data_IF_574977136184
#
_entry.id   IF_574977136184
#
_cell.length_a   1.000
_cell.length_b   1.000
_cell.length_c   1.000
_cell.angle_alpha   90.00
_cell.angle_beta   90.00
_cell.angle_gamma   90.00
#
_symmetry.space_group_name_H-M   'P 1'
#
loop_
_entity.id
_entity.type
_entity.pdbx_description
1 polymer ?
#
# COMPACT_ATOMS: atom_id res chain seq x y z
N UNK A 1 44.60 10.84 -9.15
CA UNK A 1 43.05 10.40 -9.21
C UNK A 1 42.54 9.16 -9.82
N UNK A 2 42.14 8.27 -8.48
CA UNK A 2 41.75 6.85 -8.70
C UNK A 2 40.89 6.72 -10.05
N UNK A 3 41.13 5.98 -11.30
CA UNK A 3 39.95 5.75 -12.41
C UNK A 3 38.98 5.04 -12.09
N UNK A 4 39.09 4.35 -10.49
CA UNK A 4 38.08 3.51 -9.96
C UNK A 4 36.53 4.16 -9.06
N UNK A 5 37.40 5.19 -8.71
CA UNK A 5 36.42 6.99 -8.42
C UNK A 5 35.66 7.32 -9.46
N UNK A 6 36.57 7.65 -10.48
CA UNK A 6 35.89 8.59 -11.71
C UNK A 6 34.28 7.19 -11.93
N UNK A 7 34.65 6.42 -12.10
CA UNK A 7 33.42 5.44 -12.39
C UNK A 7 32.28 5.38 -11.83
N UNK A 8 32.88 5.25 -10.52
CA UNK A 8 31.86 5.28 -9.79
C UNK A 8 30.93 6.37 -9.29
N UNK A 9 31.53 7.85 -9.57
CA UNK A 9 30.60 8.95 -9.76
C UNK A 9 29.68 9.36 -11.15
N UNK A 10 30.43 8.14 -12.14
CA UNK A 10 29.78 8.41 -13.77
C UNK A 10 28.30 6.98 -13.82
N UNK A 11 28.23 6.24 -12.34
CA UNK A 11 27.23 5.65 -12.46
C UNK A 11 26.51 5.87 -11.31
N UNK A 12 26.41 6.71 -10.30
CA UNK A 12 25.81 7.63 -9.62
C UNK A 12 24.97 8.63 -10.40
N UNK A 13 25.91 9.24 -11.13
CA UNK A 13 25.24 10.82 -11.73
C UNK A 13 24.57 9.94 -12.98
N UNK A 14 24.44 8.94 -13.26
CA UNK A 14 23.60 8.03 -14.46
C UNK A 14 22.27 7.85 -13.49
N UNK A 15 22.64 6.56 -12.70
CA UNK A 15 21.41 6.57 -12.00
C UNK A 15 20.03 7.48 -11.51
N UNK A 16 20.96 8.85 -10.61
CA UNK A 16 20.46 9.96 -10.75
C UNK A 16 19.42 10.40 -11.72
N UNK A 17 20.10 10.77 -12.74
CA UNK A 17 19.44 11.14 -13.80
C UNK A 17 18.61 10.24 -14.67
N UNK A 18 18.66 9.27 -14.24
CA UNK A 18 17.22 7.80 -14.83
C UNK A 18 16.50 7.89 -13.91
N UNK A 19 16.63 7.98 -12.27
CA UNK A 19 15.51 8.40 -11.70
C UNK A 19 14.67 9.51 -11.70
N UNK A 20 15.48 10.82 -11.96
CA UNK A 20 15.29 12.07 -12.76
C UNK A 20 14.07 11.98 -13.77
N UNK A 21 14.65 11.30 -14.87
CA UNK A 21 13.37 11.87 -16.07
C UNK A 21 12.41 10.30 -15.76
N UNK A 22 12.41 9.64 -15.00
CA UNK A 22 11.39 8.74 -14.73
C UNK A 22 10.52 9.33 -13.63
N UNK A 23 11.06 10.15 -13.23
CA UNK A 23 10.02 11.15 -11.93
C UNK A 23 9.39 12.18 -12.28
N UNK A 24 9.38 13.28 -13.46
CA UNK A 24 9.62 14.21 -13.87
C UNK A 24 7.57 14.29 -14.56
N UNK A 25 7.87 12.77 -15.44
CA UNK A 25 6.57 12.30 -16.30
C UNK A 25 5.31 12.18 -15.18
N UNK A 26 5.54 12.17 -14.19
CA UNK A 26 4.56 11.97 -13.00
C UNK A 26 4.10 13.18 -12.34
N UNK A 27 4.97 14.12 -12.35
CA UNK A 27 4.28 15.45 -11.58
C UNK A 27 3.57 16.51 -12.61
N UNK A 28 3.73 16.35 -14.02
CA UNK A 28 3.61 17.23 -14.66
C UNK A 28 2.02 16.37 -15.23
N UNK A 29 1.51 15.07 -14.86
CA UNK A 29 -0.05 14.13 -14.83
C UNK A 29 -0.47 14.98 -14.02
N UNK A 30 -0.52 15.55 -12.71
CA UNK A 30 -1.03 16.07 -11.98
C UNK A 30 -1.79 16.92 -12.01
N UNK A 31 -1.59 18.06 -13.12
CA UNK A 31 -2.35 19.54 -13.03
C UNK A 31 -2.89 20.09 -14.17
N UNK A 32 -2.92 19.50 -15.01
CA UNK A 32 -3.99 19.46 -16.26
C UNK A 32 -5.57 19.09 -16.07
N UNK A 33 -6.04 18.20 -14.82
CA UNK A 33 -7.37 17.68 -15.37
C UNK A 33 -8.23 18.11 -13.97
N UNK A 34 -9.13 19.27 -14.02
CA UNK A 34 -10.19 19.32 -13.53
C UNK A 34 -11.36 19.27 -14.40
N UNK A 35 -12.68 18.97 -14.61
CA UNK A 35 -13.38 18.36 -13.37
C UNK A 35 -14.35 16.97 -13.78
N UNK A 36 -14.83 16.13 -13.39
CA UNK A 36 -15.43 15.34 -13.20
C UNK A 36 -15.98 14.53 -12.03
N UNK A 37 -17.53 14.74 -11.13
CA UNK A 37 -17.99 14.62 -10.29
C UNK A 37 -17.79 13.33 -9.81
N UNK A 38 -18.13 12.73 -10.86
CA UNK A 38 -17.71 10.57 -10.11
C UNK A 38 -16.18 10.50 -9.61
N UNK A 39 -15.73 11.18 -10.38
CA UNK A 39 -13.68 10.24 -9.63
C UNK A 39 -13.47 10.99 -8.53
N UNK A 40 -14.56 11.81 -8.23
CA UNK A 40 -14.14 12.61 -6.28
C UNK A 40 -14.45 11.18 -5.09
N UNK A 41 -15.34 10.23 -5.07
CA UNK A 41 -16.01 9.45 -5.02
C UNK A 41 -15.02 8.24 -4.73
N UNK A 42 -14.36 7.53 -6.17
CA UNK A 42 -13.19 6.81 -6.12
C UNK A 42 -12.35 6.69 -5.82
N UNK A 43 -11.43 7.87 -5.92
CA UNK A 43 -10.44 8.29 -5.44
C UNK A 43 -10.13 8.47 -3.84
N UNK A 44 -11.89 8.79 -3.18
CA UNK A 44 -11.05 8.88 -2.18
C UNK A 44 -11.29 7.32 -1.45
N UNK A 45 -12.16 6.34 -1.82
CA UNK A 45 -11.92 4.83 -1.70
C UNK A 45 -10.24 4.42 -1.94
N UNK A 46 -10.03 4.32 -3.02
CA UNK A 46 -8.57 4.19 -3.22
C UNK A 46 -7.44 4.70 -2.13
N UNK A 47 -7.68 5.69 -1.98
CA UNK A 47 -6.26 6.76 -0.91
C UNK A 47 -6.62 6.17 0.57
N UNK A 48 -8.14 5.75 0.63
CA UNK A 48 -8.04 5.00 2.27
C UNK A 48 -7.39 3.81 2.53
N UNK A 49 -7.48 3.13 1.22
CA UNK A 49 -7.17 1.62 0.85
C UNK A 49 -5.84 1.96 0.96
N UNK A 50 -4.84 2.59 0.16
CA UNK A 50 -3.59 2.59 0.35
C UNK A 50 -3.23 3.02 1.87
N UNK A 51 -3.84 4.14 2.41
CA UNK A 51 -3.79 4.42 3.75
C UNK A 51 -3.93 3.44 4.46
N UNK A 52 -4.46 2.40 4.53
CA UNK A 52 -4.77 1.00 5.05
C UNK A 52 -3.75 0.16 5.45
N UNK A 53 -3.37 0.07 3.59
CA UNK A 53 -2.01 -1.08 2.96
C UNK A 53 -0.81 -0.14 3.76
N UNK A 54 -0.05 0.87 3.92
CA UNK A 54 0.38 1.53 4.43
C UNK A 54 0.64 1.62 5.95
N UNK A 55 -0.64 1.92 6.73
CA UNK A 55 0.02 1.85 8.17
C UNK A 55 0.04 0.14 8.37
N UNK A 56 -0.69 -0.80 7.57
CA UNK A 56 -0.43 -1.98 7.97
C UNK A 56 1.24 -2.42 8.02
N UNK A 57 1.83 -2.10 6.54
CA UNK A 57 3.08 -2.99 6.32
C UNK A 57 4.31 -1.31 6.84
N UNK A 58 3.98 -0.02 6.98
CA UNK A 58 4.90 0.53 7.91
C UNK A 58 4.71 -0.28 9.19
N UNK A 59 3.73 -0.66 10.13
CA UNK A 59 3.82 -0.93 11.45
C UNK A 59 4.15 -2.80 11.37
N UNK A 60 4.47 -3.28 10.63
CA UNK A 60 4.65 -4.91 10.74
C UNK A 60 5.99 -4.86 11.04
N UNK A 61 6.62 -4.06 10.84
CA UNK A 61 8.31 -4.57 11.34
C UNK A 61 8.79 -4.38 12.56
N UNK A 62 7.71 -3.73 13.66
CA UNK A 62 8.05 -4.06 14.70
C UNK A 62 7.48 -5.08 15.48
N UNK A 63 6.76 -6.17 14.98
CA UNK A 63 6.46 -7.78 15.10
C UNK A 63 7.09 -9.07 14.99
N UNK A 64 8.48 -8.33 13.91
CA UNK A 64 8.95 -9.45 13.29
C UNK A 64 9.52 -9.97 14.07
N UNK A 65 10.33 -9.81 15.45
CA UNK A 65 10.81 -10.86 16.40
C UNK A 65 9.99 -11.01 17.73
N UNK A 66 10.25 -12.25 18.62
CA UNK A 66 9.84 -12.43 19.50
C UNK A 66 10.42 -11.82 20.93
N UNK A 67 10.01 -11.30 21.86
CA UNK A 67 8.76 -11.49 22.42
C UNK A 67 8.14 -10.46 22.00
N UNK A 68 7.04 -11.05 21.48
CA UNK A 68 5.95 -9.87 21.08
C UNK A 68 5.58 -8.96 22.13
N UNK A 69 5.28 -7.34 21.93
CA UNK A 69 4.05 -6.84 23.10
C UNK A 69 2.49 -6.87 22.67
N UNK A 70 1.89 -8.04 23.58
CA UNK A 70 0.62 -8.77 23.21
C UNK A 70 -0.93 -7.04 22.76
N UNK A 71 -0.02 -5.96 23.95
CA UNK A 71 -1.05 -5.24 24.13
C UNK A 71 -0.69 -3.74 22.52
N UNK A 72 0.59 -3.59 22.44
CA UNK A 72 0.80 -3.08 21.23
C UNK A 72 0.69 -3.77 20.11
N UNK A 73 0.79 -5.12 20.00
CA UNK A 73 0.03 -5.89 19.00
C UNK A 73 -1.74 -5.37 18.55
N UNK A 74 -2.31 -6.03 19.77
CA UNK A 74 -3.60 -5.67 20.12
C UNK A 74 -4.27 -4.22 19.16
N UNK A 75 -3.41 -3.10 19.98
CA UNK A 75 -3.78 -1.76 19.36
C UNK A 75 -3.65 -1.41 18.08
N UNK A 76 -2.37 -1.50 17.30
CA UNK A 76 -2.15 -1.98 15.81
C UNK A 76 -2.96 -2.31 15.07
N UNK A 77 -3.18 -3.85 15.34
CA UNK A 77 -4.55 -4.28 14.61
C UNK A 77 -5.79 -3.69 14.89
N UNK A 78 -6.03 -2.97 15.59
CA UNK A 78 -7.45 -2.11 15.87
C UNK A 78 -7.12 -1.13 14.72
N UNK A 79 -6.19 0.00 15.16
CA UNK A 79 -5.80 0.86 13.73
C UNK A 79 -6.15 0.45 12.35
N UNK A 80 -5.46 -0.80 12.23
CA UNK A 80 -5.08 -1.38 10.56
C UNK A 80 -6.39 -1.60 10.41
N UNK A 81 -7.72 -1.93 11.61
CA UNK A 81 -9.17 -2.37 10.82
C UNK A 81 -9.82 -1.31 10.91
N UNK A 82 -9.58 -0.52 11.59
CA UNK A 82 -10.12 0.97 11.52
C UNK A 82 -10.09 1.62 10.00
N UNK A 83 -8.87 1.78 9.67
CA UNK A 83 -8.61 2.10 8.31
C UNK A 83 -9.06 1.36 7.03
N UNK A 84 -9.67 0.12 7.30
CA UNK A 84 -9.78 -1.17 6.69
C UNK A 84 -11.55 -0.94 6.59
N UNK A 85 -11.79 -0.40 7.86
CA UNK A 85 -13.46 0.05 7.81
C UNK A 85 -13.44 1.20 7.09
N UNK A 86 -12.57 2.22 7.33
CA UNK A 86 -12.58 3.67 6.87
C UNK A 86 -12.35 3.29 5.22
N UNK A 87 -12.24 2.62 4.55
CA UNK A 87 -11.91 2.14 2.96
C UNK A 87 -12.77 1.47 2.42
N UNK A 88 -13.44 0.92 3.35
CA UNK A 88 -14.65 0.32 2.45
C UNK A 88 -16.16 1.22 2.93
N UNK A 89 -16.23 2.07 3.79
CA UNK A 89 -16.72 3.00 3.55
C UNK A 89 -17.08 4.02 3.15
N UNK A 90 -15.55 4.69 2.70
CA UNK A 90 -15.20 5.20 1.60
C UNK A 90 -15.63 5.05 0.07
N UNK A 91 -15.59 3.62 -0.33
CA UNK A 91 -15.98 2.96 -1.39
C UNK A 91 -17.65 3.06 -1.51
N UNK A 92 -18.47 4.24 -1.63
CA UNK A 92 -20.06 4.05 -1.80
C UNK A 92 -20.67 3.29 -3.45
N UNK A 93 -19.74 3.59 -3.76
CA UNK A 93 -20.46 3.23 -5.56
C UNK A 93 -20.53 1.86 -5.83
N UNK A 94 -20.74 1.43 -6.99
CA UNK A 94 -20.10 -0.03 -7.56
C UNK A 94 -19.01 0.61 -8.83
N UNK A 95 -18.26 0.93 -8.74
CA UNK A 95 -17.20 0.97 -9.28
C UNK A 95 -16.40 -0.05 -9.85
N UNK A 96 -16.10 0.13 -10.46
CA UNK A 96 -14.64 -1.26 -10.68
C UNK A 96 -13.46 -1.15 -9.88
N UNK A 97 -12.86 0.17 -9.33
CA UNK A 97 -12.12 0.57 -8.72
C UNK A 97 -12.25 0.47 -7.06
N UNK A 98 -13.45 0.79 -6.86
CA UNK A 98 -14.06 0.86 -5.18
C UNK A 98 -14.55 -1.35 -5.22
N UNK A 99 -14.65 -1.76 -6.31
CA UNK A 99 -14.82 -3.12 -6.11
C UNK A 99 -13.16 -3.79 -5.71
N UNK A 100 -12.14 -3.18 -6.73
CA UNK A 100 -11.00 -4.20 -6.42
C UNK A 100 -10.61 -3.23 -4.79
N UNK A 101 -10.52 -2.12 -4.70
CA UNK A 101 -9.95 -1.75 -3.36
C UNK A 101 -10.63 -2.18 -2.12
N UNK A 102 -12.15 -3.08 -2.18
CA UNK A 102 -12.88 -3.44 -1.29
C UNK A 102 -12.17 -4.81 -1.09
N UNK A 103 -12.09 -5.81 -2.28
CA UNK A 103 -11.37 -6.63 -2.38
C UNK A 103 -10.09 -6.65 -1.68
N UNK A 104 -9.19 -6.01 -2.15
CA UNK A 104 -7.76 -5.55 -1.43
C UNK A 104 -8.15 -5.37 -0.11
N UNK A 105 -9.17 -5.36 0.94
CA UNK A 105 -9.60 -4.39 1.98
C UNK A 105 -9.74 -6.00 2.63
N UNK A 106 -10.33 -6.74 1.92
CA UNK A 106 -10.84 -8.13 2.64
C UNK A 106 -9.88 -8.77 2.39
N UNK A 107 -8.38 -9.23 1.72
CA UNK A 107 -7.62 -9.30 1.98
C UNK A 107 -6.71 -9.46 2.88
N UNK A 108 -6.59 -8.11 2.86
CA UNK A 108 -5.67 -7.25 4.25
C UNK A 108 -6.32 -7.89 5.73
N UNK A 109 -7.81 -7.66 5.77
CA UNK A 109 -8.23 -8.18 6.83
C UNK A 109 -8.03 -9.57 7.21
N UNK A 110 -7.94 -10.32 5.86
CA UNK A 110 -7.61 -11.96 6.02
C UNK A 110 -6.29 -11.63 5.93
N UNK A 111 -5.33 -11.30 5.80
CA UNK A 111 -4.01 -11.34 6.07
C UNK A 111 -3.55 -11.01 7.77
N UNK A 112 -4.05 -9.77 8.23
CA UNK A 112 -4.12 -9.24 9.65
C UNK A 112 -4.19 -10.18 10.87
N UNK A 113 -5.84 -11.39 10.47
CA UNK A 113 -6.12 -12.50 11.41
C UNK A 113 -5.25 -13.27 11.59
N UNK A 114 -4.80 -13.73 10.12
CA UNK A 114 -3.49 -14.97 9.98
C UNK A 114 -2.30 -14.58 10.53
N UNK A 115 -2.19 -13.28 10.81
CA UNK A 115 -0.81 -12.90 11.37
C UNK A 115 -1.32 -12.79 13.41
N UNK A 116 -2.32 -12.57 13.45
CA UNK A 116 -3.04 -12.22 14.63
C UNK A 116 -3.23 -13.54 15.49
N UNK A 117 -3.30 -14.54 14.74
CA UNK A 117 -3.52 -16.55 15.05
C UNK A 117 -1.84 -16.45 15.14
N UNK A 118 -1.41 -16.57 14.11
CA UNK A 118 0.42 -17.05 14.45
C UNK A 118 0.76 -16.32 15.97
N UNK A 119 0.89 -14.73 16.37
CA UNK A 119 1.30 -13.99 17.44
C UNK A 119 0.91 -14.66 18.52
N UNK A 120 -0.45 -14.78 18.44
CA UNK A 120 -1.29 -15.32 19.63
C UNK A 120 -1.22 -16.54 20.23
N UNK A 121 -0.97 -17.49 18.98
CA UNK A 121 -0.76 -18.78 19.52
C UNK A 121 0.74 -18.96 19.67
N UNK A 122 1.43 -17.92 19.21
CA UNK A 122 2.85 -18.34 19.28
C UNK A 122 3.89 -19.19 18.07
N UNK A 123 2.83 -19.55 17.02
CA UNK A 123 3.41 -20.11 15.74
C UNK A 123 3.93 -19.42 14.84
N UNK A 124 5.17 -20.09 13.95
CA UNK A 124 5.47 -19.16 12.94
C UNK A 124 4.27 -17.98 12.09
N UNK A 125 4.89 -16.77 11.22
CA UNK A 125 4.19 -16.32 10.91
C UNK A 125 3.66 -16.97 9.23
N UNK A 126 2.99 -16.82 8.54
CA UNK A 126 2.69 -18.14 7.53
C UNK A 126 3.32 -17.45 6.37
N UNK A 127 4.23 -18.60 5.73
CA UNK A 127 5.47 -18.41 4.83
C UNK A 127 4.94 -17.28 3.05
N UNK A 128 3.55 -17.32 3.01
CA UNK A 128 3.44 -16.56 2.00
C UNK A 128 2.62 -15.28 2.42
N UNK A 129 3.22 -14.51 3.66
CA UNK A 129 2.75 -13.21 4.14
C UNK A 129 2.95 -12.07 3.27
N UNK A 130 4.39 -12.29 2.52
CA UNK A 130 4.65 -11.49 1.77
C UNK A 130 3.84 -11.32 0.35
N UNK A 131 4.25 -12.20 -0.13
CA UNK A 131 3.38 -12.55 -1.07
C UNK A 131 1.96 -11.94 -1.33
N UNK A 132 1.07 -12.35 -0.39
CA UNK A 132 -0.12 -11.45 -0.32
C UNK A 132 -0.29 -10.32 -0.07
N UNK A 133 0.72 -9.90 0.77
CA UNK A 133 0.91 -8.51 1.37
C UNK A 133 1.30 -7.54 -0.43
N UNK A 134 2.01 -8.44 -1.17
CA UNK A 134 2.33 -7.91 -2.82
C UNK A 134 1.02 -7.83 -3.69
N UNK A 135 0.64 -9.30 -3.47
CA UNK A 135 -1.16 -9.33 -4.08
C UNK A 135 -2.36 -8.07 -3.95
N UNK A 136 -2.27 -7.54 -2.76
CA UNK A 136 -2.86 -7.07 -1.82
C UNK A 136 -2.42 -5.24 -2.39
N UNK A 137 -1.11 -5.10 -2.49
CA UNK A 137 -0.87 -3.63 -2.96
C UNK A 137 -0.86 -3.57 -4.64
N UNK A 138 -0.85 -5.15 -5.34
CA UNK A 138 -0.97 -4.68 -7.12
C UNK A 138 -2.60 -4.34 -6.57
N UNK A 139 -3.62 -5.06 -6.04
CA UNK A 139 -4.83 -4.62 -6.26
C UNK A 139 -5.27 -3.15 -5.59
N UNK A 140 -4.62 -2.37 -4.61
CA UNK A 140 -5.07 -0.91 -4.69
C UNK A 140 -4.18 -0.41 -5.66
N UNK A 141 -3.24 -0.87 -6.36
CA UNK A 141 -2.84 -0.16 -7.67
C UNK A 141 -3.65 -0.40 -8.95
N UNK A 142 -4.09 -1.19 -9.16
CA UNK A 142 -5.07 -1.14 -10.27
C UNK A 142 -5.86 -0.69 -9.82
N UNK A 143 -6.67 -0.55 -8.72
CA UNK A 143 -7.60 0.41 -8.65
C UNK A 143 -7.31 1.69 -8.15
N UNK A 144 -6.00 2.07 -8.28
CA UNK A 144 -5.93 3.46 -8.34
C UNK A 144 -6.01 3.72 -10.26
N UNK A 145 -5.15 2.87 -10.73
CA UNK A 145 -5.84 3.33 -12.21
C UNK A 145 -6.91 2.82 -12.84
N UNK A 146 -7.88 2.04 -12.43
CA UNK A 146 -8.96 2.29 -12.48
C UNK A 146 -9.80 4.02 -12.06
N UNK A 147 -9.84 4.15 -11.27
CA UNK A 147 -10.00 5.25 -11.00
C UNK A 147 -9.54 6.89 -11.54
N UNK A 148 -8.49 6.90 -11.82
CA UNK A 148 -8.27 7.20 -12.59
C UNK A 148 -8.49 7.76 -14.45
N UNK A 149 -8.37 6.53 -14.39
CA UNK A 149 -9.79 6.42 -15.92
C UNK A 149 -11.44 6.13 -15.69
N UNK A 150 -11.38 6.77 -14.51
CA UNK A 150 -13.16 6.85 -14.44
C UNK A 150 -13.63 5.55 -14.14
N UNK A 151 -12.98 4.71 -13.82
CA UNK A 151 -13.56 2.81 -13.88
C UNK A 151 -13.43 2.60 -12.14
#
# INVERSE_FOLDING_TARGET
MDANRLIKWVVIIALAAFAWIYALPWAKKQIQGHSAPAAAADSSCVTAAQHASETWGSGLHRFVNPPYDLGEWGRFRTDVETQIAAANAACRESSQSCDNARDAMRELRSLVASLDNSITSGTPPPDDAVQRQEAIDTKIEVAAELARGGK
#
